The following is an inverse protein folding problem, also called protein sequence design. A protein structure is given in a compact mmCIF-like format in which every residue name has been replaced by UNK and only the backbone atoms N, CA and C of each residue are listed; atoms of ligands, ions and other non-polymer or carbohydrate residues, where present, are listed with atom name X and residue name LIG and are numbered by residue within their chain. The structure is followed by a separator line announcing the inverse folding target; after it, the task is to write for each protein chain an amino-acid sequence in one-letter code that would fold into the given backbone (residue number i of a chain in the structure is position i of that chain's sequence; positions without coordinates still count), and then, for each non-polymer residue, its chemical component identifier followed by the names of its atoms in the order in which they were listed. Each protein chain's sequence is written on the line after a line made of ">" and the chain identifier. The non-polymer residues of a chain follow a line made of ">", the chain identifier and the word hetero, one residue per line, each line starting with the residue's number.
data_IF_675997659311
#
_entry.id   IF_675997659311
#
_cell.length_a   1.000
_cell.length_b   1.000
_cell.length_c   1.000
_cell.angle_alpha   90.00
_cell.angle_beta   90.00
_cell.angle_gamma   90.00
#
_symmetry.space_group_name_H-M   'P 1'
#
loop_
_entity.id
_entity.type
_entity.pdbx_description
1 polymer ?
#
# COMPACT_ATOMS: atom_id res chain seq x y z
N UNK A 1 -1.25 -6.16 -30.68
CA UNK A 1 -1.24 -5.91 -29.35
C UNK A 1 -2.04 -5.55 -29.07
N UNK A 2 -3.23 -6.33 -28.22
CA UNK A 2 -4.96 -6.23 -28.20
C UNK A 2 -4.40 -5.09 -27.19
N UNK A 3 -5.12 -4.24 -27.44
CA UNK A 3 -6.31 -3.26 -26.27
C UNK A 3 -6.45 -3.69 -25.22
N UNK A 4 -6.07 -3.83 -24.22
CA UNK A 4 -6.70 -4.56 -22.85
C UNK A 4 -7.59 -3.38 -22.98
N UNK A 5 -9.21 -3.15 -22.60
CA UNK A 5 -9.61 -2.31 -22.37
C UNK A 5 -10.14 -2.72 -21.06
N UNK A 6 -9.57 -2.00 -20.49
CA UNK A 6 -9.81 -2.31 -18.67
C UNK A 6 -10.56 -1.58 -18.37
N UNK A 7 -11.51 -1.65 -17.41
CA UNK A 7 -12.68 -1.02 -16.95
C UNK A 7 -11.88 -0.60 -15.53
N UNK A 8 -13.03 0.68 -14.79
CA UNK A 8 -12.48 1.17 -13.83
C UNK A 8 -12.86 0.69 -12.75
N UNK A 9 -13.44 -0.07 -12.79
CA UNK A 9 -13.59 -1.30 -10.95
C UNK A 9 -12.50 -2.13 -11.40
N UNK A 10 -12.16 -2.94 -12.36
CA UNK A 10 -11.20 -3.40 -12.52
C UNK A 10 -9.45 -2.93 -12.46
N UNK A 11 -9.14 -1.44 -12.82
CA UNK A 11 -8.55 -1.26 -12.22
C UNK A 11 -8.21 -0.78 -10.63
N UNK A 12 -9.73 -0.38 -10.21
CA UNK A 12 -9.45 0.17 -9.01
C UNK A 12 -9.15 -0.94 -8.07
N UNK A 13 -9.70 -2.58 -8.39
CA UNK A 13 -9.61 -3.72 -7.43
C UNK A 13 -7.94 -4.17 -7.70
N UNK A 14 -7.44 -3.93 -9.09
CA UNK A 14 -6.39 -4.74 -9.10
C UNK A 14 -5.12 -4.09 -8.42
N UNK A 15 -5.38 -2.27 -8.12
CA UNK A 15 -4.62 -1.40 -7.31
C UNK A 15 -4.82 -1.63 -5.99
N UNK A 16 -6.15 -1.80 -5.40
CA UNK A 16 -6.25 -2.03 -3.94
C UNK A 16 -5.82 -3.45 -3.64
N UNK A 17 -6.01 -4.92 -4.43
CA UNK A 17 -5.28 -6.20 -3.98
C UNK A 17 -3.86 -5.71 -4.14
N UNK A 18 -3.14 -5.07 -5.05
CA UNK A 18 -1.70 -4.80 -4.96
C UNK A 18 -0.93 -4.10 -3.91
N UNK A 19 -1.73 -2.99 -3.24
CA UNK A 19 -1.75 -2.17 -2.19
C UNK A 19 -2.13 -2.69 -0.52
N UNK A 20 -2.93 -3.64 -0.52
CA UNK A 20 -2.88 -4.65 0.27
C UNK A 20 -1.20 -5.48 0.60
N UNK A 21 -1.50 -6.24 -0.81
CA UNK A 21 0.34 -7.00 -0.62
C UNK A 21 1.34 -6.18 -0.05
N UNK A 22 1.58 -5.52 -0.90
CA UNK A 22 2.99 -4.27 -0.24
C UNK A 22 2.74 -3.41 1.10
N UNK A 23 1.44 -3.21 1.63
CA UNK A 23 0.74 -2.36 2.68
C UNK A 23 1.10 -0.93 2.53
N UNK A 24 1.20 -0.41 0.92
CA UNK A 24 1.15 0.72 0.99
C UNK A 24 0.28 1.27 -0.37
N UNK A 25 0.54 2.64 -0.66
CA UNK A 25 0.18 2.87 -1.82
C UNK A 25 1.03 2.42 -3.35
N UNK A 26 0.58 1.51 -4.26
CA UNK A 26 1.61 1.11 -5.12
C UNK A 26 2.23 2.37 -5.87
N UNK A 27 3.91 2.65 -6.32
CA UNK A 27 4.31 3.54 -6.80
C UNK A 27 4.42 2.96 -8.30
N UNK A 28 4.49 3.26 -8.93
CA UNK A 28 4.59 3.25 -10.88
C UNK A 28 6.08 2.26 -10.95
N UNK A 29 7.13 2.32 -10.22
CA UNK A 29 7.85 0.96 -10.41
C UNK A 29 6.75 -0.07 -9.74
N UNK A 30 6.55 -0.04 -8.74
CA UNK A 30 5.99 -1.03 -8.08
C UNK A 30 4.64 -2.18 -9.79
N UNK A 31 4.27 -1.14 -9.72
CA UNK A 31 2.76 -1.36 -11.03
C UNK A 31 3.60 -1.97 -11.90
N UNK A 32 4.61 -1.17 -12.35
CA UNK A 32 5.38 -1.55 -13.78
C UNK A 32 6.10 -3.04 -13.91
N UNK A 33 6.96 -3.12 -12.58
CA UNK A 33 7.21 -4.63 -12.24
C UNK A 33 6.44 -5.66 -12.00
N UNK A 34 5.29 -5.88 -11.89
CA UNK A 34 4.25 -6.36 -11.61
C UNK A 34 3.52 -7.32 -12.96
N UNK A 35 4.48 -8.31 -13.51
CA UNK A 35 3.29 -9.21 -14.88
C UNK A 35 1.87 -9.08 -14.81
N UNK A 36 0.98 -8.95 -13.32
CA UNK A 36 -0.51 -9.42 -13.25
C UNK A 36 -1.22 -7.82 -13.57
N UNK A 37 0.01 -6.84 -13.75
CA UNK A 37 -1.10 -5.35 -13.83
C UNK A 37 -0.58 -4.71 -15.02
N UNK A 38 -1.70 -4.17 -15.17
CA UNK A 38 -1.18 -2.74 -16.49
C UNK A 38 -0.30 -1.86 -16.53
N UNK A 39 0.25 -1.29 -17.25
CA UNK A 39 1.49 -0.23 -17.13
C UNK A 39 0.95 1.04 -16.23
N UNK A 40 1.54 1.16 -15.14
CA UNK A 40 1.39 2.85 -14.79
C UNK A 40 0.48 3.70 -15.83
N UNK A 41 0.88 3.70 -16.68
CA UNK A 41 0.31 4.80 -17.38
C UNK A 41 -1.32 4.64 -17.67
N UNK A 42 -1.89 3.45 -17.57
CA UNK A 42 -3.25 3.18 -17.78
C UNK A 42 -3.94 3.36 -16.45
N UNK A 43 -3.48 3.12 -15.32
CA UNK A 43 -3.84 3.89 -13.81
C UNK A 43 -3.84 5.05 -14.66
N UNK A 44 -3.06 6.48 -14.81
CA UNK A 44 -3.24 7.69 -14.45
C UNK A 44 -4.30 7.90 -15.69
N UNK A 45 -4.08 7.46 -16.44
CA UNK A 45 -5.67 7.72 -17.88
C UNK A 45 -6.40 7.89 -17.35
N UNK A 46 -6.95 7.10 -16.35
CA UNK A 46 -8.60 6.47 -15.67
C UNK A 46 -8.38 7.18 -13.97
N UNK A 47 -7.28 7.30 -13.40
CA UNK A 47 -7.61 7.55 -11.82
C UNK A 47 -6.75 9.03 -12.08
N UNK A 48 -5.79 9.99 -12.84
CA UNK A 48 -4.75 10.83 -12.73
C UNK A 48 -4.01 10.91 -11.73
N UNK A 49 -3.41 11.99 -10.94
CA UNK A 49 -2.85 11.71 -9.91
C UNK A 49 -3.44 10.57 -8.13
N UNK A 50 -2.90 9.91 -8.01
CA UNK A 50 -4.06 9.07 -6.76
C UNK A 50 -4.02 9.69 -6.24
N UNK A 51 -2.89 10.41 -5.22
CA UNK A 51 -3.05 11.37 -3.86
C UNK A 51 -4.22 12.36 -4.39
N UNK A 52 -4.76 13.19 -5.51
CA UNK A 52 -5.71 13.77 -5.74
C UNK A 52 -6.56 13.29 -6.25
N UNK A 53 -6.94 11.73 -6.39
CA UNK A 53 -7.99 11.31 -7.05
C UNK A 53 -8.74 10.92 -6.05
N UNK A 54 -10.42 11.74 -6.31
CA UNK A 54 -11.65 11.05 -5.44
C UNK A 54 -11.65 9.98 -5.61
N UNK A 55 -11.47 9.34 -6.77
CA UNK A 55 -11.71 7.89 -7.24
C UNK A 55 -10.78 6.75 -6.19
N UNK A 56 -10.04 7.07 -6.01
CA UNK A 56 -8.88 6.54 -5.10
C UNK A 56 -8.39 6.75 -3.42
N UNK A 57 -9.68 7.97 -3.40
CA UNK A 57 -9.28 8.40 -1.76
C UNK A 57 -9.64 7.37 -1.02
N UNK A 58 -10.19 6.15 -0.77
CA UNK A 58 -10.23 4.84 0.00
C UNK A 58 -9.46 4.81 0.54
N UNK A 59 -8.52 3.63 -0.97
CA UNK A 59 -7.10 3.13 -0.74
C UNK A 59 -5.91 4.09 -0.21
N UNK A 60 -5.57 5.19 -0.95
CA UNK A 60 -4.85 6.24 -0.53
C UNK A 60 -4.77 6.66 0.76
N UNK A 61 -5.96 7.02 1.58
CA UNK A 61 -6.26 6.86 2.90
C UNK A 61 -5.56 5.61 4.08
N UNK A 62 -5.84 4.97 3.26
CA UNK A 62 -5.69 3.71 4.10
C UNK A 62 -4.56 3.32 3.82
N UNK A 63 -4.05 3.11 2.98
CA UNK A 63 -2.64 2.34 2.68
C UNK A 63 -1.33 3.50 2.98
N UNK A 64 -1.86 4.94 2.95
CA UNK A 64 -0.95 6.20 3.57
C UNK A 64 -0.58 5.49 5.31
N UNK A 65 -1.70 5.94 5.48
CA UNK A 65 -1.67 5.46 6.70
C UNK A 65 -0.82 4.31 7.22
N UNK A 66 -1.47 3.30 6.97
CA UNK A 66 -0.82 2.05 7.15
C UNK A 66 1.02 2.09 7.13
N UNK A 67 1.30 2.46 6.09
CA UNK A 67 2.75 2.65 5.38
C UNK A 67 3.58 3.61 6.36
N UNK A 68 2.74 4.65 6.90
CA UNK A 68 3.05 5.53 7.91
C UNK A 68 3.33 4.76 9.31
N UNK A 69 2.17 3.86 9.73
CA UNK A 69 2.57 3.02 11.20
C UNK A 69 3.87 2.15 10.61
N UNK A 70 3.97 1.50 9.88
CA UNK A 70 4.79 0.81 9.10
C UNK A 70 6.07 1.11 9.41
N UNK A 71 6.52 2.55 8.94
CA UNK A 71 8.10 3.23 9.10
C UNK A 71 7.84 3.45 10.36
N UNK A 72 7.10 4.36 10.90
CA UNK A 72 7.13 3.78 13.00
C UNK A 72 7.79 2.55 12.95
N UNK A 73 6.71 1.49 13.08
CA UNK A 73 7.64 0.61 13.28
C UNK A 73 8.47 0.06 13.37
N UNK A 74 9.14 0.02 12.28
CA UNK A 74 10.25 -0.24 11.60
C UNK A 74 11.28 0.58 12.09
N UNK A 75 11.27 1.30 12.37
CA UNK A 75 11.89 2.99 13.17
C UNK A 75 12.55 2.44 15.04
N UNK A 76 10.97 1.68 15.51
CA UNK A 76 11.03 1.70 16.85
C UNK A 76 11.27 0.11 16.63
N UNK A 77 11.15 -0.81 16.00
CA UNK A 77 12.01 -1.79 15.62
C UNK A 77 13.19 -2.19 16.53
N UNK A 78 13.38 -3.14 17.97
CA UNK A 78 14.59 -3.59 18.73
C UNK A 78 15.55 -4.38 16.93
N UNK A 79 16.52 -4.10 16.98
CA UNK A 79 17.12 -4.37 16.01
C UNK A 79 18.14 -5.69 15.79
N UNK A 80 18.12 -5.89 17.06
CA UNK A 80 18.83 -7.46 17.51
C UNK A 80 17.50 -8.90 17.03
N UNK A 81 15.80 -8.28 16.90
CA UNK A 81 15.27 -8.98 16.51
C UNK A 81 14.40 -8.41 15.25
N UNK A 82 14.98 -7.94 14.52
CA UNK A 82 14.25 -7.24 13.42
C UNK A 82 14.80 -8.04 12.13
N UNK A 83 13.50 -8.87 11.33
CA UNK A 83 14.30 -9.55 10.16
C UNK A 83 14.27 -8.26 8.88
N UNK A 84 14.04 -7.22 9.34
CA UNK A 84 13.90 -6.41 7.57
C UNK A 84 12.45 -6.64 6.86
N UNK A 85 11.63 -7.55 7.28
CA UNK A 85 10.36 -7.84 6.42
C UNK A 85 9.46 -7.62 7.70
N UNK A 86 8.16 -6.77 7.43
CA UNK A 86 8.01 -6.30 7.94
C UNK A 86 6.20 -6.74 8.48
N UNK A 87 6.16 -7.84 7.60
CA UNK A 87 4.68 -8.85 7.39
C UNK A 87 5.75 -10.36 8.79
N UNK A 88 6.77 -10.33 8.40
CA UNK A 88 7.38 -10.95 9.52
C UNK A 88 7.20 -10.51 11.60
N UNK A 89 7.99 -9.23 10.92
CA UNK A 89 7.78 -8.32 12.51
C UNK A 89 6.57 -8.03 13.02
N UNK A 90 5.58 -8.32 11.93
CA UNK A 90 4.12 -7.91 12.55
C UNK A 90 3.14 -9.56 13.64
N UNK A 91 4.16 -10.38 13.01
CA UNK A 91 4.05 -12.17 13.42
C UNK A 91 4.29 -11.92 15.41
N UNK A 92 4.82 -11.00 15.60
CA UNK A 92 5.55 -10.36 16.76
C UNK A 92 3.92 -10.39 18.20
N UNK A 93 3.99 -10.95 18.89
CA UNK A 93 3.13 -10.37 19.80
C UNK A 93 2.77 -8.92 20.29
N UNK A 94 3.48 -8.26 20.43
CA UNK A 94 4.34 -7.09 20.62
C UNK A 94 3.57 -5.91 19.50
N UNK A 95 3.33 -7.00 18.28
CA UNK A 95 3.26 -6.05 17.35
C UNK A 95 1.98 -4.80 17.42
N UNK A 96 0.51 -6.45 17.21
CA UNK A 96 -0.65 -5.57 17.60
C UNK A 96 -0.55 -4.83 18.95
N UNK A 97 -0.19 -4.66 19.95
CA UNK A 97 -0.29 -3.25 20.98
C UNK A 97 0.37 -1.96 20.77
N UNK A 98 1.43 -2.38 19.62
CA UNK A 98 1.85 -1.13 18.87
C UNK A 98 0.89 -0.57 17.83
N UNK A 99 0.37 -0.96 16.96
CA UNK A 99 -0.68 -0.51 16.23
C UNK A 99 -1.68 0.21 16.74
N UNK A 100 -2.30 -1.20 17.82
CA UNK A 100 -3.37 -0.47 18.92
C UNK A 100 -2.98 0.83 19.56
N UNK A 101 -1.78 1.07 20.19
CA UNK A 101 -1.78 2.52 20.60
C UNK A 101 -1.43 3.24 19.54
N UNK A 102 -0.64 3.24 18.37
CA UNK A 102 -0.37 3.77 17.28
C UNK A 102 -1.27 5.10 16.85
N UNK A 103 -3.00 4.28 16.92
CA UNK A 103 -4.18 4.92 17.06
C UNK A 103 -4.42 6.06 18.47
N UNK A 104 -4.41 5.46 19.16
CA UNK A 104 -4.52 6.58 20.47
C UNK A 104 -3.86 7.28 20.51
N UNK A 105 -2.50 7.73 20.55
CA UNK A 105 -1.56 8.72 20.70
C UNK A 105 -1.41 9.50 19.31
N UNK A 106 -1.35 9.55 18.14
CA UNK A 106 -1.21 10.20 16.81
C UNK A 106 -2.69 9.97 16.44
N UNK A 107 -3.29 10.77 16.80
CA UNK A 107 -4.39 11.92 16.07
C UNK A 107 -3.98 13.31 16.14
#
# INVERSE_FOLDING_TARGET
>A
MAEENYTEEELYEMLWQKAEEIEKIPTAREINSDPFLPNYEVFVECFGNFRESEKLKEPVEKFSRLNKINVCFCNDCNREVCTGDIKICKENELADLYYDLFEKIVC
#
